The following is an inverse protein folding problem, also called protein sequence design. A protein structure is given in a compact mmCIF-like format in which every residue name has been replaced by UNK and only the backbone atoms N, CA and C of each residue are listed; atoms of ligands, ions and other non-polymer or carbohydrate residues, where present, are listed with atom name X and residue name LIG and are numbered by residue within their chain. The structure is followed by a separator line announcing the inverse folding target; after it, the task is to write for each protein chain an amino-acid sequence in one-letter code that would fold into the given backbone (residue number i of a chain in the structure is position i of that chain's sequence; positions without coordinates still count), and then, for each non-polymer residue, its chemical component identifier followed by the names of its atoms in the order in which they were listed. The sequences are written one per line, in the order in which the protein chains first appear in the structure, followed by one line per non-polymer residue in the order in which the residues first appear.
data_IF_637667762434
#
_entry.id   IF_637667762434
#
_cell.length_a   1.000
_cell.length_b   1.000
_cell.length_c   1.000
_cell.angle_alpha   90.00
_cell.angle_beta   90.00
_cell.angle_gamma   90.00
#
_symmetry.space_group_name_H-M   'P 1'
#
loop_
_entity.id
_entity.type
_entity.pdbx_description
1 polymer ?
#
# COMPACT_ATOMS: atom_id res chain seq x y z
N UNK A 1 -13.97 -8.67 -12.11
CA UNK A 1 -13.29 -8.80 -11.37
C UNK A 1 -12.87 -7.89 -10.08
N UNK A 2 -12.70 -8.70 -8.97
CA UNK A 2 -12.12 -7.59 -7.72
C UNK A 2 -11.03 -7.23 -7.94
N UNK A 3 -10.96 -6.13 -6.32
CA UNK A 3 -9.98 -5.12 -6.06
C UNK A 3 -8.92 -6.37 -5.92
N UNK A 4 -9.21 -7.08 -5.02
CA UNK A 4 -7.74 -8.26 -4.81
C UNK A 4 -7.07 -8.72 -5.68
N UNK A 5 -8.08 -9.04 -7.03
CA UNK A 5 -6.89 -9.59 -8.03
C UNK A 5 -6.33 -8.62 -8.64
N UNK A 6 -6.86 -7.38 -8.71
CA UNK A 6 -6.22 -6.16 -9.47
C UNK A 6 -5.12 -5.94 -8.56
N UNK A 7 -4.59 -6.04 -7.55
CA UNK A 7 -3.72 -6.01 -6.38
C UNK A 7 -2.92 -6.47 -6.96
N UNK A 8 -3.35 -7.97 -6.98
CA UNK A 8 -2.50 -9.39 -7.21
C UNK A 8 -1.82 -9.10 -8.35
N UNK A 9 -2.67 -8.74 -9.41
CA UNK A 9 -2.08 -8.62 -10.65
C UNK A 9 -0.76 -7.45 -10.94
N UNK A 10 -1.10 -5.95 -10.21
CA UNK A 10 0.06 -5.05 -9.89
C UNK A 10 1.46 -5.51 -9.06
N UNK A 11 0.67 -6.24 -8.15
CA UNK A 11 1.67 -6.97 -7.16
C UNK A 11 3.01 -7.85 -8.24
N UNK A 12 2.38 -8.72 -8.68
CA UNK A 12 3.30 -9.81 -9.78
C UNK A 12 3.84 -8.51 -10.81
N UNK A 13 3.33 -7.37 -11.33
CA UNK A 13 3.83 -6.50 -12.57
C UNK A 13 5.39 -6.06 -12.08
N UNK A 14 4.75 -5.22 -10.55
CA UNK A 14 5.75 -4.26 -10.06
C UNK A 14 6.91 -5.16 -9.08
N UNK A 15 5.98 -5.86 -8.78
CA UNK A 15 7.78 -7.06 -8.07
C UNK A 15 7.86 -8.36 -8.18
N UNK A 16 7.82 -8.81 -9.61
CA UNK A 16 7.62 -10.28 -10.15
C UNK A 16 7.08 -11.62 -9.08
N UNK A 17 7.17 -12.54 -9.24
CA UNK A 17 6.69 -14.11 -8.28
C UNK A 17 5.35 -13.94 -8.11
N UNK A 18 5.03 -14.54 -7.18
CA UNK A 18 3.54 -15.01 -7.66
C UNK A 18 2.87 -14.64 -5.91
N UNK A 19 2.33 -13.85 -6.18
CA UNK A 19 1.07 -13.56 -5.09
C UNK A 19 0.31 -14.17 -4.40
N UNK A 20 -0.19 -14.08 -3.48
CA UNK A 20 -1.19 -14.79 -2.94
C UNK A 20 -1.63 -13.83 -1.90
N UNK A 21 -3.01 -13.67 -2.32
CA UNK A 21 -4.24 -12.64 -0.80
C UNK A 21 -4.05 -14.08 0.48
N UNK A 22 -3.85 -13.07 1.61
CA UNK A 22 -3.88 -13.83 3.35
C UNK A 22 -4.66 -13.17 3.91
N UNK A 23 -5.18 -11.70 3.92
CA UNK A 23 -5.78 -11.10 4.62
C UNK A 23 -5.94 -9.74 4.28
N UNK A 24 -7.55 -9.12 5.11
CA UNK A 24 -7.98 -7.87 4.72
C UNK A 24 -7.45 -7.18 6.18
N UNK A 25 -6.77 -6.41 6.38
CA UNK A 25 -6.87 -5.60 7.64
C UNK A 25 -7.14 -4.22 7.88
N UNK A 26 -7.74 -4.19 8.62
CA UNK A 26 -8.58 -2.93 8.60
C UNK A 26 -7.54 -1.64 9.58
N UNK A 27 -7.33 -0.67 9.23
CA UNK A 27 -6.06 0.61 9.21
C UNK A 27 -6.72 1.72 9.60
N UNK A 28 -6.69 2.26 10.59
CA UNK A 28 -6.78 3.49 10.78
C UNK A 28 -5.96 4.46 11.51
N UNK A 29 -5.07 5.82 11.10
CA UNK A 29 -3.90 6.42 11.78
C UNK A 29 -4.62 7.60 12.27
N UNK A 30 -4.33 8.12 13.32
CA UNK A 30 -4.71 9.64 13.83
C UNK A 30 -3.50 10.19 13.66
N UNK A 31 -3.09 11.55 13.39
CA UNK A 31 -2.36 12.14 13.94
C UNK A 31 -2.87 13.72 14.28
N UNK A 32 -2.59 13.79 15.80
CA UNK A 32 -2.94 15.32 16.13
C UNK A 32 -4.70 15.64 16.36
N UNK A 33 -5.08 14.42 16.33
CA UNK A 33 -6.66 14.09 16.99
C UNK A 33 -7.43 14.17 15.44
N UNK A 34 -6.90 13.91 14.30
CA UNK A 34 -7.54 14.04 12.91
C UNK A 34 -7.38 12.75 12.05
N UNK A 35 -7.94 12.18 11.82
CA UNK A 35 -7.91 10.70 11.14
C UNK A 35 -6.85 11.09 9.55
N UNK A 36 -6.06 10.55 9.54
CA UNK A 36 -5.18 11.05 8.21
C UNK A 36 -5.27 9.60 7.21
N UNK A 37 -5.93 8.54 7.92
CA UNK A 37 -5.92 7.32 6.88
C UNK A 37 -7.11 6.51 7.60
N UNK A 38 -7.67 6.09 6.77
CA UNK A 38 -8.85 5.16 7.32
C UNK A 38 -9.00 3.71 6.28
N UNK A 39 -8.89 2.83 5.95
CA UNK A 39 -9.36 2.04 5.15
C UNK A 39 -8.40 0.26 5.30
N UNK A 40 -8.44 -0.60 4.38
CA UNK A 40 -8.47 -2.01 4.38
C UNK A 40 -7.03 -1.93 3.83
N UNK A 41 -6.18 -2.79 4.32
CA UNK A 41 -5.14 -3.04 3.77
C UNK A 41 -4.65 -4.86 3.42
N UNK A 42 -4.33 -4.67 2.32
CA UNK A 42 -5.10 -6.44 1.77
C UNK A 42 -3.34 -6.89 1.93
N UNK A 43 -3.18 -7.98 2.91
CA UNK A 43 -2.08 -8.77 3.03
C UNK A 43 -1.65 -9.77 2.02
N UNK A 44 -1.03 -9.68 1.20
CA UNK A 44 -0.83 -10.92 0.34
C UNK A 44 0.90 -11.31 0.51
N UNK A 45 1.10 -12.73 0.61
CA UNK A 45 2.00 -13.46 0.26
C UNK A 45 2.80 -13.36 -0.95
N UNK A 46 4.04 -13.75 -0.82
CA UNK A 46 4.64 -13.38 -2.28
C UNK A 46 5.59 -14.36 -2.54
N UNK A 47 5.74 -15.10 -3.47
CA UNK A 47 6.88 -16.25 -3.92
C UNK A 47 7.43 -15.74 -4.85
N UNK A 48 8.89 -16.34 -4.87
CA UNK A 48 9.77 -15.66 -5.41
C UNK A 48 10.13 -14.56 -5.48
N UNK A 49 10.54 -13.67 -4.40
CA UNK A 49 10.74 -12.32 -4.40
C UNK A 49 12.39 -12.45 -3.83
N UNK A 50 13.57 -12.16 -4.16
CA UNK A 50 14.49 -12.10 -3.32
C UNK A 50 14.68 -11.62 -1.62
N UNK A 51 13.79 -10.70 -1.89
CA UNK A 51 13.73 -10.13 -0.38
C UNK A 51 13.02 -10.02 0.68
N UNK A 52 11.73 -10.34 0.53
CA UNK A 52 10.62 -10.91 1.18
C UNK A 52 9.61 -12.01 0.61
N UNK A 53 8.63 -12.33 1.43
CA UNK A 53 7.89 -13.13 1.32
C UNK A 53 6.09 -12.83 1.64
N UNK A 54 6.14 -10.85 1.47
CA UNK A 54 5.16 -10.43 2.01
C UNK A 54 4.95 -9.31 1.40
N UNK A 55 3.76 -8.46 0.88
CA UNK A 55 3.49 -6.87 0.54
C UNK A 55 2.29 -6.69 1.20
N UNK A 56 2.09 -5.61 1.27
CA UNK A 56 0.94 -4.83 1.83
C UNK A 56 0.46 -4.08 0.62
N UNK A 57 -1.08 -4.06 0.20
CA UNK A 57 -1.32 -3.77 -0.75
C UNK A 57 -2.72 -2.59 -0.61
N UNK A 58 -2.99 -1.78 -1.25
CA UNK A 58 -4.85 -1.16 -1.28
C UNK A 58 -4.53 -0.35 -2.53
N UNK A 59 -5.90 -0.02 -2.54
CA UNK A 59 -6.31 1.16 -3.68
C UNK A 59 -6.50 2.53 -2.76
N UNK A 60 -5.56 3.44 -3.66
CA UNK A 60 -5.39 4.83 -3.03
C UNK A 60 -6.72 5.77 -4.12
N UNK A 61 -7.46 6.63 -3.33
CA UNK A 61 -7.79 7.73 -3.98
C UNK A 61 -7.17 9.18 -4.18
N UNK A 62 -7.21 9.20 -5.48
CA UNK A 62 -5.93 10.20 -5.61
C UNK A 62 -6.62 11.79 -5.86
N UNK A 63 -8.00 11.70 -5.67
CA UNK A 63 -8.63 13.09 -6.23
C UNK A 63 -9.10 13.56 -7.63
N UNK A 64 -7.80 13.23 -8.32
CA UNK A 64 -7.57 13.02 -10.06
C UNK A 64 -8.75 12.37 -10.98
N UNK A 65 -9.57 13.49 -11.39
CA UNK A 65 -10.28 12.72 -11.75
C UNK A 65 -10.38 11.35 -13.35
N UNK A 66 -9.02 12.36 -13.62
CA UNK A 66 -8.23 11.17 -15.01
C UNK A 66 -7.97 10.10 -14.53
N UNK A 67 -7.27 9.99 -13.21
CA UNK A 67 -6.92 8.64 -12.32
C UNK A 67 -7.33 8.44 -11.25
N UNK A 68 -8.34 8.32 -10.85
CA UNK A 68 -9.43 8.61 -9.50
C UNK A 68 -8.84 7.11 -8.56
N UNK A 69 -8.18 6.11 -9.12
CA UNK A 69 -7.43 5.31 -8.02
C UNK A 69 -6.12 4.87 -8.26
N UNK A 70 -5.62 4.30 -7.44
CA UNK A 70 -4.14 4.36 -7.27
C UNK A 70 -3.75 3.23 -6.28
N UNK A 71 -3.03 2.16 -7.48
CA UNK A 71 -2.92 1.07 -6.39
C UNK A 71 -1.63 1.18 -6.07
N UNK A 72 -1.07 1.30 -4.82
CA UNK A 72 -0.14 0.80 -3.79
C UNK A 72 0.35 -0.40 -3.06
N UNK A 73 1.24 -0.20 -3.65
CA UNK A 73 1.78 -1.25 -2.60
C UNK A 73 3.56 -1.29 -2.16
N UNK A 74 3.41 -2.12 -0.75
CA UNK A 74 4.71 -1.99 -0.27
C UNK A 74 5.16 -3.16 0.77
N UNK A 75 6.80 -3.37 0.39
CA UNK A 75 7.18 -4.60 0.40
C UNK A 75 7.60 -4.59 2.34
N UNK A 76 7.04 -5.71 2.64
CA UNK A 76 7.50 -6.32 3.71
C UNK A 76 9.04 -6.27 3.87
N UNK A 77 9.71 -5.12 4.34
CA UNK A 77 10.89 -4.96 4.23
C UNK A 77 11.40 -3.88 5.51
N UNK A 78 12.65 -4.17 6.26
CA UNK A 78 12.83 -3.50 7.25
C UNK A 78 12.72 -1.73 7.20
N UNK A 79 12.05 -0.94 7.32
CA UNK A 79 11.51 -0.87 8.88
C UNK A 79 9.83 -1.21 9.11
N UNK A 80 9.31 -1.69 7.50
CA UNK A 80 7.65 -2.01 7.33
C UNK A 80 7.52 -3.69 7.65
N UNK A 81 7.04 -3.45 8.76
CA UNK A 81 6.95 -5.16 9.02
C UNK A 81 5.45 -5.16 9.74
N UNK A 82 4.62 -4.48 9.22
CA UNK A 82 3.25 -4.45 9.51
C UNK A 82 2.02 -3.43 9.29
N UNK A 83 0.65 -3.89 8.33
CA UNK A 83 0.38 -2.87 7.53
C UNK A 83 -0.25 -1.84 8.27
N UNK A 84 -0.04 -1.38 9.35
CA UNK A 84 -0.14 0.20 9.77
C UNK A 84 1.68 1.07 9.85
N UNK A 85 2.40 -0.17 9.69
CA UNK A 85 3.70 0.63 9.36
C UNK A 85 3.75 1.00 7.74
N UNK A 86 3.08 0.07 7.03
CA UNK A 86 2.62 0.10 5.45
C UNK A 86 2.66 1.13 5.59
N UNK A 87 1.02 1.79 6.16
CA UNK A 87 0.31 2.86 5.80
C UNK A 87 1.16 4.19 6.02
N UNK A 88 1.77 4.08 7.47
CA UNK A 88 2.76 5.43 7.75
C UNK A 88 3.75 5.53 6.67
N UNK A 89 4.50 4.46 6.37
CA UNK A 89 5.79 4.81 5.31
C UNK A 89 5.43 5.12 3.87
N UNK A 90 3.41 5.33 3.58
CA UNK A 90 3.01 5.87 2.60
C UNK A 90 2.58 7.28 2.53
N UNK A 91 2.14 7.42 4.02
CA UNK A 91 1.84 9.05 4.62
C UNK A 91 3.24 9.91 4.17
N UNK A 92 4.40 9.07 4.68
CA UNK A 92 5.20 10.20 5.12
C UNK A 92 5.94 10.68 3.46
N UNK A 93 5.96 9.52 2.79
CA UNK A 93 6.10 9.69 1.26
C UNK A 93 5.49 10.64 0.58
N UNK A 94 4.03 10.73 0.37
CA UNK A 94 2.90 11.78 0.40
C UNK A 94 3.13 13.01 0.86
N UNK A 95 3.83 13.05 2.14
CA UNK A 95 4.09 14.32 3.14
C UNK A 95 5.49 15.14 2.34
N UNK A 96 6.39 13.92 1.77
CA UNK A 96 8.07 14.50 1.05
C UNK A 96 7.19 15.00 -0.56
N UNK A 97 6.23 14.56 -1.18
CA UNK A 97 6.13 14.96 -2.41
C UNK A 97 5.71 15.51 -2.38
N UNK A 98 4.55 16.44 -1.60
CA UNK A 98 3.79 17.47 -1.59
C UNK A 98 4.79 18.20 -0.72
N UNK A 99 5.63 18.57 -0.63
CA UNK A 99 6.44 19.47 0.71
C UNK A 99 7.12 19.68 -1.10
N UNK A 100 7.68 18.89 -1.58
CA UNK A 100 8.60 19.00 -2.81
C UNK A 100 8.17 19.63 -4.07
N UNK A 101 6.30 19.62 -4.29
CA UNK A 101 5.89 20.05 -5.34
C UNK A 101 5.49 21.75 -4.90
N UNK A 102 5.66 21.75 -3.70
CA UNK A 102 5.42 23.07 -3.34
C UNK A 102 6.89 24.28 -3.10
N UNK A 103 7.93 23.59 -3.23
CA UNK A 103 9.24 24.12 -3.64
C UNK A 103 9.92 24.60 -4.77
#
# INVERSE_FOLDING_TARGET
VSHIEELRDVIQKLHGGKATHRESVPVKEVFQGETVWDGIVEVFHLEGHPMTNRVYAWMHDTGDPAKPKQHVTVLHVHPVLSPIEAVRAFIIQEFRSNASAQA
#
